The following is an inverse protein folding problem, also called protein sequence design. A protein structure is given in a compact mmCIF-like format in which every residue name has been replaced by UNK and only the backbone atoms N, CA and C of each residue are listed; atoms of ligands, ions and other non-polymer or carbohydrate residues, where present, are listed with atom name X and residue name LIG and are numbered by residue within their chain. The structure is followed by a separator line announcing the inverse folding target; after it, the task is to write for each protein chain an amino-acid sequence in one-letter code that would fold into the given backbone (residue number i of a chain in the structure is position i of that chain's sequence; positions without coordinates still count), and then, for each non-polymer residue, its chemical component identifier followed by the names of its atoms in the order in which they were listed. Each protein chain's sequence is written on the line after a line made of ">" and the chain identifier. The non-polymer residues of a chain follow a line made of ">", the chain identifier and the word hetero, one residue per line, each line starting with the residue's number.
data_IF_538845405431
#
_entry.id   IF_538845405431
#
_cell.length_a   1.000
_cell.length_b   1.000
_cell.length_c   1.000
_cell.angle_alpha   90.00
_cell.angle_beta   90.00
_cell.angle_gamma   90.00
#
_symmetry.space_group_name_H-M   'P 1'
#
loop_
_entity.id
_entity.type
_entity.pdbx_description
1 polymer ?
#
# COMPACT_ATOMS: atom_id res chain seq x y z
N UNK A 1 31.03 -42.50 16.70
CA UNK A 1 29.92 -42.06 17.86
C UNK A 1 30.04 -40.85 18.10
N UNK A 2 29.36 -40.29 17.72
CA UNK A 2 28.96 -38.16 17.07
C UNK A 2 27.87 -37.57 17.50
N UNK A 3 27.86 -37.36 19.15
CA UNK A 3 26.86 -36.91 19.91
C UNK A 3 26.52 -35.18 19.20
N UNK A 4 25.64 -35.21 18.57
CA UNK A 4 24.97 -33.62 17.88
C UNK A 4 24.05 -33.46 19.00
N UNK A 5 24.40 -31.68 19.72
CA UNK A 5 23.95 -31.17 20.39
C UNK A 5 23.20 -30.40 19.50
N UNK A 6 21.64 -30.35 19.87
CA UNK A 6 20.84 -29.23 19.34
C UNK A 6 20.32 -27.98 20.33
N UNK A 7 21.25 -27.30 20.24
CA UNK A 7 20.49 -26.37 21.22
C UNK A 7 18.88 -25.24 20.35
N UNK A 8 18.13 -25.33 20.75
CA UNK A 8 16.82 -24.38 20.34
C UNK A 8 16.94 -23.17 21.74
N UNK A 9 17.09 -21.73 21.16
CA UNK A 9 16.94 -20.59 21.89
C UNK A 9 15.71 -20.24 21.78
N UNK A 10 15.06 -20.07 22.56
CA UNK A 10 13.24 -19.33 22.80
C UNK A 10 13.56 -18.06 23.37
N UNK A 11 13.29 -17.00 23.30
CA UNK A 11 13.18 -15.55 23.95
C UNK A 11 11.69 -15.88 24.35
N UNK A 12 11.47 -15.63 25.54
CA UNK A 12 10.33 -15.26 26.29
C UNK A 12 10.41 -14.17 27.10
N UNK A 13 9.39 -13.26 27.17
CA UNK A 13 9.01 -11.71 28.05
C UNK A 13 10.25 -11.75 29.10
N UNK A 14 10.43 -12.89 29.39
CA UNK A 14 11.00 -12.90 31.04
C UNK A 14 12.47 -13.36 30.95
N UNK A 15 13.55 -13.51 30.01
CA UNK A 15 14.81 -13.95 29.36
C UNK A 15 14.68 -15.08 28.66
N UNK A 16 16.75 -15.52 28.35
CA UNK A 16 16.27 -16.59 28.30
C UNK A 16 16.44 -17.72 29.16
N UNK A 17 15.85 -18.67 28.50
CA UNK A 17 15.82 -20.27 28.71
C UNK A 17 16.80 -21.01 27.92
N UNK A 18 17.45 -21.56 28.68
CA UNK A 18 18.33 -22.75 27.31
C UNK A 18 18.10 -24.26 27.77
N UNK A 19 17.19 -24.87 26.87
CA UNK A 19 16.61 -25.98 27.43
C UNK A 19 17.18 -27.49 26.67
N UNK A 20 18.10 -27.95 27.07
CA UNK A 20 19.12 -28.98 26.83
C UNK A 20 17.79 -30.74 26.54
N UNK A 21 17.49 -30.91 25.78
CA UNK A 21 16.98 -32.25 25.17
C UNK A 21 18.28 -33.09 25.13
N UNK A 22 18.47 -34.29 25.75
CA UNK A 22 18.94 -35.49 25.92
C UNK A 22 18.38 -36.58 24.83
N UNK A 23 18.75 -36.50 23.79
CA UNK A 23 17.94 -38.02 23.20
C UNK A 23 19.22 -39.34 23.21
N UNK A 24 18.21 -39.96 24.11
CA UNK A 24 18.56 -41.39 24.08
C UNK A 24 18.64 -42.42 22.96
N UNK A 25 19.34 -42.42 21.97
CA UNK A 25 19.10 -43.76 20.84
C UNK A 25 18.91 -45.28 21.48
N UNK A 26 17.88 -45.98 21.63
CA UNK A 26 17.68 -47.57 21.63
C UNK A 26 16.57 -47.60 21.22
N UNK A 27 15.60 -47.32 20.34
CA UNK A 27 14.37 -48.07 20.08
C UNK A 27 13.34 -47.16 19.21
N UNK A 28 13.26 -47.83 17.85
CA UNK A 28 12.37 -47.67 16.92
C UNK A 28 11.13 -47.95 17.97
N UNK A 29 10.61 -46.41 17.56
CA UNK A 29 9.06 -46.29 17.72
C UNK A 29 9.26 -44.00 17.11
N UNK A 30 8.49 -44.79 15.47
CA UNK A 30 8.74 -43.21 14.59
C UNK A 30 7.24 -42.28 15.68
N UNK A 31 7.87 -41.63 16.71
CA UNK A 31 6.80 -40.37 16.60
C UNK A 31 7.48 -39.06 15.69
N UNK A 32 7.07 -39.14 14.64
CA UNK A 32 6.72 -38.34 13.80
C UNK A 32 6.15 -36.75 14.47
N UNK A 33 7.12 -36.45 14.89
CA UNK A 33 6.84 -35.19 15.55
C UNK A 33 6.94 -33.77 14.09
N UNK A 34 4.98 -34.18 13.83
CA UNK A 34 4.41 -33.12 13.07
C UNK A 34 4.62 -32.07 13.61
N UNK A 35 5.47 -30.66 13.44
CA UNK A 35 5.46 -29.86 13.03
C UNK A 35 4.02 -29.23 12.48
N UNK A 36 2.92 -29.23 13.23
CA UNK A 36 2.49 -28.38 12.76
C UNK A 36 2.63 -27.03 12.76
N UNK A 37 3.33 -26.45 11.87
CA UNK A 37 3.40 -24.80 11.69
C UNK A 37 2.12 -24.16 11.63
N UNK A 38 1.59 -24.08 12.70
CA UNK A 38 0.28 -23.43 12.55
C UNK A 38 0.25 -21.97 12.15
N UNK A 39 0.19 -21.91 10.76
CA UNK A 39 0.01 -20.60 10.23
C UNK A 39 -1.01 -19.89 11.02
N UNK A 40 -1.16 -19.31 11.76
CA UNK A 40 -1.85 -18.28 12.31
C UNK A 40 -2.01 -17.73 11.34
N UNK A 41 -2.94 -17.63 10.75
CA UNK A 41 -4.05 -16.60 9.61
C UNK A 41 -3.90 -15.95 10.47
N UNK A 42 -4.17 -14.57 10.68
CA UNK A 42 -4.94 -13.45 11.47
C UNK A 42 -6.69 -14.24 11.31
N UNK A 43 -7.06 -14.22 12.41
CA UNK A 43 -8.58 -14.34 11.78
C UNK A 43 -9.10 -13.14 12.03
N UNK A 44 -9.83 -12.68 10.99
CA UNK A 44 -10.26 -11.63 10.07
C UNK A 44 -11.38 -11.69 11.38
N UNK A 45 -11.67 -9.78 11.55
CA UNK A 45 -12.80 -9.64 12.67
C UNK A 45 -14.06 -9.05 11.53
N UNK A 46 -14.91 -9.14 12.20
CA UNK A 46 -16.11 -8.76 11.65
C UNK A 46 -16.79 -7.26 11.61
N UNK A 47 -17.17 -6.85 10.71
CA UNK A 47 -17.06 -5.42 10.85
C UNK A 47 -18.73 -5.18 10.31
N UNK A 48 -19.67 -4.52 11.56
CA UNK A 48 -21.24 -4.56 11.20
C UNK A 48 -21.36 -2.85 11.91
N UNK A 49 -22.43 -2.25 11.16
CA UNK A 49 -22.96 -1.14 11.27
C UNK A 49 -24.47 -0.32 10.62
N UNK A 50 -24.58 0.37 10.85
CA UNK A 50 -25.31 1.18 10.35
C UNK A 50 -25.26 2.27 9.66
N UNK A 51 -25.42 2.71 8.78
CA UNK A 51 -25.29 4.59 8.06
C UNK A 51 -26.46 5.53 7.57
N UNK A 52 -26.45 6.55 8.60
CA UNK A 52 -27.34 7.34 8.76
C UNK A 52 -27.17 8.95 8.37
N UNK A 53 -28.27 9.65 7.38
CA UNK A 53 -27.61 11.33 7.67
C UNK A 53 -27.79 11.67 9.33
N UNK A 54 -26.95 12.58 8.85
CA UNK A 54 -26.52 13.41 10.42
C UNK A 54 -27.77 14.27 11.22
N UNK A 55 -28.21 14.83 9.87
CA UNK A 55 -29.46 15.83 10.58
C UNK A 55 -30.74 15.51 10.84
N UNK A 56 -31.27 14.36 10.03
CA UNK A 56 -32.48 13.60 9.83
C UNK A 56 -32.32 12.30 10.45
N UNK A 57 -31.14 11.51 11.13
CA UNK A 57 -31.63 10.06 11.36
C UNK A 57 -32.21 9.63 10.37
N UNK A 58 -32.22 9.35 8.78
CA UNK A 58 -32.46 8.69 8.24
C UNK A 58 -31.30 7.71 7.43
N UNK A 59 -31.75 6.40 7.22
CA UNK A 59 -30.88 5.65 6.80
C UNK A 59 -30.10 5.41 5.05
N UNK A 60 -29.39 5.90 5.07
CA UNK A 60 -28.69 6.23 3.72
C UNK A 60 -28.36 4.77 3.05
N UNK A 61 -29.21 4.34 2.50
CA UNK A 61 -29.22 2.90 1.34
C UNK A 61 -28.01 3.32 0.31
N UNK A 62 -27.43 2.27 -0.36
CA UNK A 62 -26.43 2.33 -1.42
C UNK A 62 -24.80 3.35 -0.93
N UNK A 63 -24.81 3.33 -0.22
CA UNK A 63 -23.60 3.84 0.41
C UNK A 63 -22.51 2.68 0.33
N UNK A 64 -21.43 3.22 -0.32
CA UNK A 64 -20.29 2.24 -0.22
C UNK A 64 -19.01 2.22 1.07
N UNK A 65 -19.28 0.72 1.75
CA UNK A 65 -18.98 1.14 2.94
C UNK A 65 -17.08 0.07 2.16
N UNK A 66 -16.04 0.59 2.83
CA UNK A 66 -14.93 -0.36 2.58
C UNK A 66 -13.86 -0.20 3.13
N UNK A 67 -13.26 -1.34 3.22
CA UNK A 67 -11.57 -0.97 4.10
C UNK A 67 -10.49 -0.50 2.59
N UNK A 68 -9.84 0.99 3.43
CA UNK A 68 -9.52 1.35 2.47
C UNK A 68 -7.84 0.59 1.93
N UNK A 69 -7.81 1.13 0.90
CA UNK A 69 -6.72 0.20 -0.32
C UNK A 69 -6.75 -1.27 -0.14
N UNK A 70 -7.72 -1.83 -0.05
CA UNK A 70 -8.49 -2.90 0.03
C UNK A 70 -9.19 -3.68 -1.06
N UNK A 71 -10.00 -4.94 -1.60
CA UNK A 71 -10.98 -5.30 -2.08
C UNK A 71 -12.00 -5.86 -1.11
N UNK A 72 -11.98 -5.64 0.21
CA UNK A 72 -12.80 -5.45 1.28
C UNK A 72 -14.19 -4.45 1.49
N UNK A 73 -15.20 -4.57 0.86
CA UNK A 73 -16.50 -3.54 0.67
C UNK A 73 -17.54 -4.20 0.34
N UNK A 74 -18.53 -3.23 0.97
CA UNK A 74 -20.10 -4.02 0.86
C UNK A 74 -20.63 -2.28 0.37
N UNK A 75 -22.33 -2.82 0.49
CA UNK A 75 -23.26 -1.91 -0.06
C UNK A 75 -24.20 -2.10 1.08
N UNK A 76 -24.41 -0.50 2.04
CA UNK A 76 -25.36 -0.34 3.00
C UNK A 76 -26.82 -0.81 1.72
N UNK A 77 -28.18 -1.47 3.11
CA UNK A 77 -29.20 -1.96 2.52
C UNK A 77 -30.38 -0.61 2.59
N UNK A 78 -31.27 -1.26 2.39
CA UNK A 78 -32.53 0.22 2.15
C UNK A 78 -32.16 0.51 3.90
N UNK A 79 -32.02 -0.27 4.90
CA UNK A 79 -32.56 0.32 6.19
C UNK A 79 -30.93 0.64 6.67
N UNK A 80 -29.82 1.10 5.74
CA UNK A 80 -28.31 1.64 6.26
C UNK A 80 -27.49 0.97 6.76
N UNK A 81 -28.28 -0.70 6.82
CA UNK A 81 -27.25 -1.90 7.28
C UNK A 81 -25.98 -2.19 6.17
N UNK A 82 -24.83 -2.34 7.13
CA UNK A 82 -23.75 -2.95 6.36
C UNK A 82 -23.03 -3.90 7.45
N UNK A 83 -22.61 -4.93 6.43
CA UNK A 83 -21.66 -5.96 7.37
C UNK A 83 -20.38 -6.51 6.18
N UNK A 84 -19.08 -6.35 6.85
CA UNK A 84 -18.05 -6.92 6.24
C UNK A 84 -17.42 -7.89 7.20
N UNK A 85 -16.45 -9.15 6.64
CA UNK A 85 -16.06 -9.97 7.41
C UNK A 85 -14.88 -10.13 6.94
N UNK A 86 -13.93 -10.85 7.51
CA UNK A 86 -12.54 -11.05 7.14
C UNK A 86 -11.28 -9.23 7.01
N UNK A 87 -12.33 -8.09 8.29
CA UNK A 87 -11.67 -7.11 8.68
C UNK A 87 -10.16 -7.45 9.17
N UNK A 88 -8.84 -7.54 8.66
CA UNK A 88 -7.63 -7.04 9.69
C UNK A 88 -7.09 -5.75 10.46
N UNK A 89 -7.02 -5.59 11.23
CA UNK A 89 -6.86 -4.27 11.84
C UNK A 89 -5.19 -4.46 12.29
N UNK A 90 -4.74 -3.46 12.19
CA UNK A 90 -5.68 -1.50 11.97
C UNK A 90 -5.87 -1.54 10.80
N UNK A 91 -6.86 -0.68 10.18
CA UNK A 91 -7.60 -0.51 9.22
C UNK A 91 -8.63 1.06 9.05
N UNK A 92 -8.74 1.59 8.25
CA UNK A 92 -9.52 2.67 7.92
C UNK A 92 -11.05 2.20 7.29
N UNK A 93 -11.80 1.92 7.75
CA UNK A 93 -12.86 2.10 7.22
C UNK A 93 -13.63 3.51 6.54
N UNK A 94 -14.15 3.27 5.43
CA UNK A 94 -14.38 4.45 4.19
C UNK A 94 -16.00 4.26 4.55
N UNK A 95 -17.06 5.49 4.02
CA UNK A 95 -17.90 5.42 3.77
C UNK A 95 -17.84 6.48 3.05
N UNK A 96 -18.20 5.87 1.50
CA UNK A 96 -18.76 6.82 -0.09
C UNK A 96 -19.89 6.73 -0.52
N UNK A 97 -20.44 7.99 -0.55
CA UNK A 97 -22.04 7.95 -1.56
C UNK A 97 -21.52 9.04 -1.91
N UNK A 98 -22.55 9.37 -3.34
CA UNK A 98 -22.39 10.56 -4.35
C UNK A 98 -22.61 12.15 -3.66
N UNK A 99 -23.92 11.86 -2.60
CA UNK A 99 -24.37 12.75 -2.02
C UNK A 99 -23.90 13.50 -0.58
N UNK A 100 -23.03 12.42 -0.54
CA UNK A 100 -22.57 12.42 1.35
C UNK A 100 -21.24 13.10 1.24
N UNK A 101 -20.39 13.45 2.09
CA UNK A 101 -18.87 13.71 2.32
C UNK A 101 -18.49 12.23 2.88
N UNK A 102 -16.96 11.51 2.21
CA UNK A 102 -16.65 10.66 2.45
C UNK A 102 -16.05 10.63 3.84
N UNK A 103 -16.50 9.53 4.40
CA UNK A 103 -16.00 9.54 5.88
C UNK A 103 -15.37 8.90 6.34
N UNK A 104 -13.92 8.91 6.68
CA UNK A 104 -13.34 8.38 7.45
C UNK A 104 -13.53 7.71 9.00
N UNK A 105 -12.87 6.20 9.40
CA UNK A 105 -13.25 5.83 10.25
C UNK A 105 -12.04 4.94 10.94
N UNK A 106 -10.72 5.59 11.51
CA UNK A 106 -9.72 4.68 11.66
C UNK A 106 -10.77 3.39 12.82
N UNK A 107 -10.32 2.14 12.37
CA UNK A 107 -10.31 0.76 13.18
C UNK A 107 -9.56 0.14 13.77
N UNK A 108 -8.91 0.87 15.05
CA UNK A 108 -7.49 0.48 16.02
C UNK A 108 -7.76 -0.75 16.67
N UNK A 109 -8.63 -0.70 17.24
CA UNK A 109 -9.02 -1.86 18.50
C UNK A 109 -10.19 -2.82 17.90
N UNK A 110 -10.38 -3.69 18.45
CA UNK A 110 -10.94 -5.14 18.04
C UNK A 110 -12.47 -5.07 19.12
N UNK A 111 -12.74 -4.19 20.11
CA UNK A 111 -13.54 -3.82 21.42
C UNK A 111 -14.92 -3.45 20.46
N UNK A 112 -15.02 -2.79 19.56
CA UNK A 112 -15.73 -2.37 19.00
C UNK A 112 -16.15 -2.26 17.33
N UNK A 113 -16.23 -3.41 16.91
CA UNK A 113 -16.43 -3.44 15.61
C UNK A 113 -17.60 -3.91 15.04
N UNK A 114 -18.97 -4.27 15.89
CA UNK A 114 -19.79 -4.48 15.75
C UNK A 114 -21.16 -3.69 16.38
N UNK A 115 -22.41 -3.63 15.29
CA UNK A 115 -23.37 -2.30 15.69
C UNK A 115 -22.85 -0.91 15.77
N UNK A 116 -21.85 -0.31 14.49
CA UNK A 116 -21.20 0.98 15.01
C UNK A 116 -22.35 1.98 14.16
N UNK A 117 -22.90 2.60 15.00
CA UNK A 117 -23.72 3.94 14.27
C UNK A 117 -23.11 4.68 13.53
N UNK A 118 -23.28 4.93 12.36
CA UNK A 118 -22.12 6.14 11.43
C UNK A 118 -22.77 7.34 10.64
N UNK A 119 -22.60 8.41 10.96
CA UNK A 119 -23.42 9.18 10.16
C UNK A 119 -22.58 9.92 9.46
N UNK A 120 -23.61 10.26 7.82
CA UNK A 120 -22.56 10.70 7.10
C UNK A 120 -23.39 12.59 6.88
N UNK A 121 -22.48 13.40 6.67
CA UNK A 121 -22.97 14.69 6.26
C UNK A 121 -23.36 15.11 4.30
N UNK A 122 -24.73 16.05 4.26
CA UNK A 122 -24.30 15.89 3.16
C UNK A 122 -23.40 16.79 2.46
N UNK A 123 -22.90 16.25 1.43
CA UNK A 123 -22.20 17.35 0.63
C UNK A 123 -22.78 18.46 -0.33
N UNK A 124 -22.12 19.32 0.55
CA UNK A 124 -22.21 20.81 0.02
C UNK A 124 -21.54 21.05 -1.24
N UNK A 125 -21.40 21.18 -2.60
CA UNK A 125 -21.00 21.42 -3.87
C UNK A 125 -20.94 23.23 -3.40
N UNK A 126 -20.54 23.73 -3.00
CA UNK A 126 -20.31 25.21 -3.47
C UNK A 126 -19.49 25.20 -4.85
N UNK A 127 -20.28 26.00 -5.47
CA UNK A 127 -20.36 26.04 -7.22
C UNK A 127 -19.07 27.57 -6.73
N UNK A 128 -17.77 27.43 -6.05
CA UNK A 128 -17.16 28.39 -7.12
C UNK A 128 -17.39 28.52 -8.02
N UNK A 129 -17.25 30.08 -8.30
CA UNK A 129 -17.50 30.21 -9.21
C UNK A 129 -16.42 29.63 -10.52
N UNK A 130 -16.59 28.58 -11.35
CA UNK A 130 -15.31 27.92 -11.95
C UNK A 130 -15.47 29.39 -12.82
N UNK A 131 -14.12 29.33 -12.73
CA UNK A 131 -12.97 29.89 -13.59
C UNK A 131 -13.29 29.31 -14.98
N UNK A 132 -14.10 30.14 -15.84
CA UNK A 132 -14.25 29.48 -17.21
C UNK A 132 -13.25 29.08 -18.11
N UNK A 133 -12.53 28.22 -17.44
CA UNK A 133 -11.24 27.45 -18.30
C UNK A 133 -11.72 27.11 -19.76
N UNK A 134 -11.12 27.46 -20.68
CA UNK A 134 -11.61 27.69 -21.74
C UNK A 134 -11.49 26.19 -22.00
N UNK A 135 -12.42 25.60 -22.83
CA UNK A 135 -12.51 23.36 -23.22
C UNK A 135 -10.93 23.22 -23.44
N UNK A 136 -9.78 23.84 -24.23
CA UNK A 136 -8.91 23.59 -24.85
C UNK A 136 -7.58 23.77 -23.46
N UNK A 137 -8.31 24.24 -22.71
CA UNK A 137 -7.35 24.15 -21.07
C UNK A 137 -8.12 23.14 -19.95
N UNK A 138 -9.26 22.50 -20.06
CA UNK A 138 -9.47 21.71 -19.89
C UNK A 138 -8.86 19.94 -19.80
N UNK A 139 -9.04 19.95 -21.46
CA UNK A 139 -8.73 18.92 -21.91
C UNK A 139 -7.07 18.34 -21.74
N UNK A 140 -6.25 19.74 -22.08
CA UNK A 140 -4.73 19.84 -21.58
C UNK A 140 -4.81 19.34 -20.12
N UNK A 141 -5.24 20.03 -18.93
CA UNK A 141 -5.14 19.88 -17.63
C UNK A 141 -5.56 17.89 -17.21
N UNK A 142 -6.72 17.58 -17.80
CA UNK A 142 -7.11 16.32 -17.82
C UNK A 142 -5.83 15.37 -17.92
N UNK A 143 -5.26 15.57 -19.58
CA UNK A 143 -4.27 15.16 -19.58
C UNK A 143 -2.99 14.96 -19.14
N UNK A 144 -2.59 15.67 -18.48
CA UNK A 144 -1.54 16.18 -17.35
C UNK A 144 -2.32 15.25 -16.22
N UNK A 145 -3.03 15.39 -15.30
CA UNK A 145 -3.62 14.94 -14.10
C UNK A 145 -4.21 13.08 -14.55
N UNK A 146 -4.17 12.91 -15.89
CA UNK A 146 -4.13 11.33 -16.20
C UNK A 146 -3.05 11.21 -15.97
N UNK A 147 -1.39 11.56 -16.76
CA UNK A 147 -0.07 11.62 -16.57
C UNK A 147 0.32 10.95 -15.38
N UNK A 148 0.36 12.06 -14.26
CA UNK A 148 0.75 11.79 -13.10
C UNK A 148 -0.15 11.53 -12.21
N UNK A 149 -1.23 11.13 -12.37
CA UNK A 149 -2.24 10.13 -11.32
C UNK A 149 -1.89 8.97 -11.62
N UNK A 150 -2.48 8.64 -12.62
CA UNK A 150 -2.27 7.18 -13.56
C UNK A 150 -0.79 6.44 -13.45
N UNK A 151 0.03 7.31 -14.19
CA UNK A 151 0.99 7.01 -14.11
C UNK A 151 1.80 7.20 -16.16
N UNK A 152 2.81 7.65 -16.27
CA UNK A 152 3.49 7.51 -17.75
C UNK A 152 2.76 6.44 -18.23
N UNK A 153 3.10 5.71 -18.09
CA UNK A 153 2.74 4.36 -18.56
C UNK A 153 1.50 3.91 -18.80
N UNK A 154 0.33 4.71 -17.90
CA UNK A 154 -0.83 4.37 -18.04
C UNK A 154 -1.96 4.12 -19.49
N UNK A 155 -1.38 4.80 -20.51
CA UNK A 155 -1.58 4.25 -21.95
C UNK A 155 -1.48 2.70 -22.54
N UNK A 156 -0.45 2.21 -21.87
CA UNK A 156 0.29 1.20 -22.17
C UNK A 156 -0.51 0.02 -21.48
N UNK A 157 -1.07 0.38 -20.83
CA UNK A 157 -1.67 -0.59 -19.04
C UNK A 157 -3.04 -0.38 -19.34
N UNK A 158 -3.81 0.25 -20.26
CA UNK A 158 -4.80 0.46 -20.77
C UNK A 158 -6.05 0.99 -19.68
N UNK A 159 -5.22 1.75 -18.99
CA UNK A 159 -5.99 2.38 -17.78
C UNK A 159 -6.92 3.51 -17.97
N UNK A 160 -7.83 3.53 -17.34
CA UNK A 160 -9.00 4.54 -18.00
C UNK A 160 -9.94 5.19 -16.85
N UNK A 161 -9.67 6.40 -16.74
CA UNK A 161 -10.93 7.20 -16.07
C UNK A 161 -12.41 7.00 -16.70
N UNK A 162 -13.24 6.34 -16.07
CA UNK A 162 -14.67 6.24 -16.66
C UNK A 162 -15.50 7.17 -16.52
N UNK A 163 -15.20 8.22 -15.42
CA UNK A 163 -16.24 8.95 -15.17
C UNK A 163 -15.31 10.58 -15.16
N UNK A 164 -14.13 10.59 -15.79
CA UNK A 164 -13.41 11.99 -15.82
C UNK A 164 -13.89 13.57 -16.10
N UNK A 165 -15.15 13.73 -16.39
CA UNK A 165 -15.94 14.68 -16.35
C UNK A 165 -16.38 15.25 -14.88
N UNK A 166 -16.36 14.29 -13.75
CA UNK A 166 -16.24 14.85 -12.46
C UNK A 166 -15.03 15.59 -12.24
N UNK A 167 -13.94 15.93 -12.97
CA UNK A 167 -12.67 16.57 -12.51
C UNK A 167 -12.95 18.13 -12.72
N UNK A 168 -12.65 18.62 -11.70
CA UNK A 168 -12.68 20.32 -11.33
C UNK A 168 -10.90 20.29 -10.96
N UNK A 169 -10.26 21.79 -12.31
CA UNK A 169 -9.22 21.81 -12.58
C UNK A 169 -8.99 23.35 -11.65
N UNK A 170 -8.16 23.54 -10.53
CA UNK A 170 -7.66 24.94 -10.50
C UNK A 170 -6.22 25.26 -10.86
N UNK A 171 -6.14 26.08 -11.45
CA UNK A 171 -4.92 26.36 -12.38
C UNK A 171 -4.23 27.56 -11.32
N UNK A 172 -3.25 27.08 -10.57
CA UNK A 172 -2.31 28.12 -10.63
C UNK A 172 -0.97 28.81 -11.60
N UNK A 173 -0.52 29.33 -10.75
CA UNK A 173 0.75 29.98 -11.66
C UNK A 173 2.13 28.57 -12.27
N UNK A 174 2.52 28.99 -13.73
CA UNK A 174 3.43 28.26 -14.28
C UNK A 174 3.05 26.66 -14.24
N UNK A 175 1.87 25.99 -14.58
CA UNK A 175 1.74 24.89 -14.88
C UNK A 175 1.37 24.17 -13.71
N UNK A 176 1.36 24.91 -12.58
CA UNK A 176 0.75 23.93 -11.24
C UNK A 176 -0.29 24.02 -11.54
N UNK A 177 -1.12 22.83 -10.58
CA UNK A 177 -2.72 23.12 -10.66
C UNK A 177 -2.84 21.92 -9.37
N UNK A 178 -4.05 22.24 -9.10
CA UNK A 178 -4.77 21.19 -7.93
C UNK A 178 -5.89 20.35 -9.08
N UNK A 179 -6.46 19.59 -8.32
CA UNK A 179 -7.46 19.17 -9.03
C UNK A 179 -8.61 18.42 -8.09
N UNK A 180 -9.89 18.17 -7.49
CA UNK A 180 -11.48 18.12 -6.82
C UNK A 180 -11.42 17.00 -7.67
N UNK A 181 -12.76 16.03 -7.06
CA UNK A 181 -13.70 15.56 -7.51
C UNK A 181 -14.86 15.25 -7.23
N UNK A 182 -15.73 16.02 -7.83
CA UNK A 182 -17.47 15.83 -7.37
C UNK A 182 -17.71 14.67 -7.01
N UNK A 183 -17.52 13.89 -7.49
CA UNK A 183 -18.18 11.84 -6.99
C UNK A 183 -16.41 11.64 -7.14
N UNK A 184 -16.75 9.90 -6.56
CA UNK A 184 -15.77 8.70 -6.26
C UNK A 184 -15.62 8.92 -8.40
N UNK A 185 -13.67 8.58 -8.32
CA UNK A 185 -13.56 8.48 -9.42
C UNK A 185 -13.26 7.13 -9.86
N UNK A 186 -13.95 6.36 -11.17
CA UNK A 186 -13.94 5.10 -11.33
C UNK A 186 -13.01 4.47 -12.29
N UNK A 187 -12.03 3.67 -12.17
CA UNK A 187 -11.17 3.87 -12.71
C UNK A 187 -11.09 2.34 -13.28
N UNK A 188 -11.02 1.67 -14.80
CA UNK A 188 -10.36 0.23 -15.07
C UNK A 188 -9.47 0.34 -14.85
N UNK A 189 -8.77 -0.85 -14.70
CA UNK A 189 -7.72 -1.19 -14.46
C UNK A 189 -7.53 -3.03 -15.44
N UNK A 190 -7.50 -2.76 -16.56
CA UNK A 190 -7.99 -4.06 -17.26
C UNK A 190 -6.44 -4.87 -17.30
N UNK A 191 -5.23 -4.57 -17.27
CA UNK A 191 -4.32 -5.15 -16.98
C UNK A 191 -4.35 -6.75 -15.49
N UNK A 192 -4.85 -5.99 -14.76
CA UNK A 192 -4.53 -6.12 -13.28
C UNK A 192 -6.05 -6.95 -13.19
N UNK A 193 -6.95 -6.65 -13.69
CA UNK A 193 -8.18 -6.91 -13.55
C UNK A 193 -9.35 -6.29 -12.55
N UNK A 194 -9.44 -4.92 -12.16
CA UNK A 194 -9.80 -4.50 -11.35
C UNK A 194 -10.52 -3.33 -11.76
N UNK A 195 -12.03 -2.74 -11.14
CA UNK A 195 -12.79 -1.93 -10.66
C UNK A 195 -11.53 -0.70 -9.82
N UNK A 196 -11.26 0.30 -10.09
CA UNK A 196 -10.75 1.34 -8.41
C UNK A 196 -12.02 2.35 -8.59
N UNK A 197 -12.23 2.43 -7.22
CA UNK A 197 -13.26 3.52 -7.07
C UNK A 197 -12.67 4.44 -6.45
N UNK A 198 -12.56 5.84 -6.62
CA UNK A 198 -11.00 6.74 -5.83
C UNK A 198 -11.83 7.95 -4.87
N UNK A 199 -11.98 7.98 -3.77
CA UNK A 199 -12.76 9.01 -3.23
C UNK A 199 -11.31 10.25 -3.49
N UNK A 200 -11.42 10.91 -4.07
CA UNK A 200 -9.90 11.80 -3.92
C UNK A 200 -10.31 13.31 -3.16
N UNK A 201 -8.94 12.81 -2.06
CA UNK A 201 -9.23 14.09 -1.28
C UNK A 201 -8.42 15.14 -1.82
N UNK A 202 -7.47 15.30 -2.33
CA UNK A 202 -6.35 15.75 -2.78
C UNK A 202 -5.86 15.95 -4.14
N UNK A 203 -5.59 16.29 -4.78
CA UNK A 203 -4.39 16.16 -5.68
C UNK A 203 -3.57 17.72 -6.05
N UNK A 204 -2.61 17.46 -6.23
CA UNK A 204 -1.67 18.71 -6.45
C UNK A 204 -0.44 18.52 -7.24
N UNK A 205 -0.67 19.07 -8.35
CA UNK A 205 0.93 19.19 -9.11
C UNK A 205 1.69 20.52 -9.37
N UNK A 206 2.88 20.59 -8.44
CA UNK A 206 3.64 21.97 -8.16
C UNK A 206 5.27 21.74 -8.43
N UNK A 207 5.77 22.84 -9.24
CA UNK A 207 7.40 22.34 -9.43
C UNK A 207 7.73 23.06 -7.62
N UNK A 208 8.77 21.88 -7.75
CA UNK A 208 9.95 22.36 -6.37
C UNK A 208 11.19 22.90 -7.14
N UNK A 209 11.51 23.81 -6.02
CA UNK A 209 12.89 23.88 -6.87
C UNK A 209 14.19 23.42 -5.98
N UNK A 210 14.12 22.89 -4.70
CA UNK A 210 14.58 22.14 -4.43
C UNK A 210 14.69 20.95 -4.86
N UNK A 211 14.12 20.24 -5.65
CA UNK A 211 13.79 19.12 -6.08
C UNK A 211 14.11 19.37 -7.53
N UNK A 212 14.39 20.45 -8.34
CA UNK A 212 14.74 20.88 -9.71
C UNK A 212 13.56 20.02 -10.69
N UNK A 213 12.13 20.10 -10.17
CA UNK A 213 11.24 19.62 -10.72
C UNK A 213 9.93 19.37 -10.25
N UNK A 214 8.86 19.03 -11.15
CA UNK A 214 7.71 19.09 -10.55
C UNK A 214 7.07 17.86 -9.60
N UNK A 215 6.90 17.85 -8.48
CA UNK A 215 5.95 16.57 -7.53
C UNK A 215 4.58 16.52 -7.61
N UNK A 216 4.24 15.49 -7.45
CA UNK A 216 2.90 15.46 -7.32
C UNK A 216 2.33 15.22 -5.89
N UNK A 217 1.60 15.67 -5.48
CA UNK A 217 1.08 15.27 -3.86
C UNK A 217 -0.22 14.21 -4.47
N UNK A 218 -0.57 13.53 -3.73
CA UNK A 218 -2.14 12.47 -4.01
C UNK A 218 -2.50 12.21 -2.75
N UNK A 219 -3.53 12.30 -2.00
CA UNK A 219 -4.48 11.70 -1.03
C UNK A 219 -5.42 11.60 -1.46
N UNK A 220 -6.36 10.07 -1.40
CA UNK A 220 -7.51 9.53 -1.73
C UNK A 220 -8.11 8.25 -0.98
N UNK A 221 -8.78 7.83 -0.71
CA UNK A 221 -9.06 6.62 -0.55
C UNK A 221 -9.93 5.70 -1.24
N UNK A 222 -9.22 4.44 -0.95
CA UNK A 222 -8.76 3.23 -2.40
C UNK A 222 -9.89 2.22 -2.17
N UNK A 223 -10.58 1.88 -2.96
CA UNK A 223 -11.52 0.57 -3.08
C UNK A 223 -11.12 0.07 -4.16
N UNK A 224 -10.88 -1.47 -4.19
CA UNK A 224 -10.88 -2.88 -5.27
C UNK A 224 -11.79 -3.66 -5.67
N UNK A 225 -12.72 -3.35 -6.91
CA UNK A 225 -13.45 -4.15 -6.98
C UNK A 225 -12.72 -5.02 -7.85
N UNK A 226 -12.77 -6.28 -7.24
CA UNK A 226 -12.15 -7.30 -8.47
C UNK A 226 -12.91 -7.86 -9.54
N UNK A 227 -12.77 -7.70 -11.01
CA UNK A 227 -13.64 -8.32 -11.84
C UNK A 227 -13.53 -9.47 -12.23
N UNK A 228 -14.96 -10.35 -12.41
CA UNK A 228 -14.91 -11.55 -12.72
C UNK A 228 -14.08 -11.74 -14.36
N UNK A 229 -13.65 -13.46 -14.64
CA UNK A 229 -12.98 -13.41 -15.62
C UNK A 229 -13.47 -14.98 -15.80
N UNK A 230 -14.26 -15.20 -16.90
CA UNK A 230 -14.40 -16.65 -17.38
C UNK A 230 -13.91 -17.65 -17.88
N UNK A 231 -12.69 -16.69 -18.57
CA UNK A 231 -11.96 -17.52 -19.33
C UNK A 231 -10.69 -17.53 -19.16
N UNK A 232 -10.11 -19.03 -18.94
CA UNK A 232 -8.71 -19.31 -18.08
C UNK A 232 -8.04 -19.17 -18.45
N UNK A 233 -7.85 -18.32 -19.56
CA UNK A 233 -6.20 -17.97 -20.36
C UNK A 233 -6.21 -16.46 -19.60
N UNK A 234 -7.38 -16.22 -19.94
CA UNK A 234 -7.36 -14.65 -19.23
C UNK A 234 -7.32 -14.63 -17.64
N UNK A 235 -7.48 -15.36 -16.47
CA UNK A 235 -7.62 -15.64 -15.41
C UNK A 235 -5.73 -15.95 -15.35
N UNK A 236 -5.00 -16.21 -16.17
CA UNK A 236 -3.33 -16.35 -16.04
C UNK A 236 -3.17 -15.33 -16.60
N UNK A 237 -3.30 -14.36 -17.87
CA UNK A 237 -2.87 -13.36 -18.13
C UNK A 237 -2.83 -12.41 -16.92
N UNK A 238 -4.07 -11.99 -16.09
CA UNK A 238 -4.37 -11.29 -15.09
C UNK A 238 -3.60 -11.70 -13.82
N UNK A 239 -3.51 -12.99 -13.54
CA UNK A 239 -2.78 -13.35 -12.54
C UNK A 239 -1.26 -13.06 -12.47
N UNK A 240 -0.48 -13.29 -13.90
CA UNK A 240 0.44 -12.98 -14.34
C UNK A 240 1.02 -11.74 -14.02
N UNK A 241 -0.13 -10.43 -14.27
CA UNK A 241 0.08 -8.99 -14.75
C UNK A 241 -0.11 -8.79 -13.06
N UNK A 242 -0.67 -9.06 -12.24
CA UNK A 242 -0.68 -8.40 -10.68
C UNK A 242 0.65 -9.22 -10.44
N UNK A 243 0.98 -10.09 -10.56
CA UNK A 243 2.53 -10.33 -9.69
C UNK A 243 3.41 -9.36 -10.15
N UNK A 244 3.74 -9.05 -11.62
CA UNK A 244 4.44 -8.26 -12.34
C UNK A 244 4.32 -6.49 -11.23
N UNK A 245 2.68 -6.58 -11.09
CA UNK A 245 2.29 -5.29 -10.57
C UNK A 245 2.93 -5.08 -9.29
N UNK A 246 3.17 -6.12 -8.67
CA UNK A 246 3.57 -6.58 -7.28
C UNK A 246 5.09 -6.07 -6.94
N UNK A 247 6.14 -7.21 -7.83
CA UNK A 247 7.40 -7.24 -7.21
C UNK A 247 7.48 -5.77 -7.86
N UNK A 248 8.55 -5.15 -6.85
CA UNK A 248 9.18 -4.45 -7.60
C UNK A 248 8.20 -2.71 -7.23
N UNK A 249 7.00 -2.73 -6.30
CA UNK A 249 6.41 -1.98 -6.21
C UNK A 249 6.60 -1.42 -4.60
N UNK A 250 6.44 -0.17 -4.50
CA UNK A 250 6.16 0.35 -3.00
C UNK A 250 5.49 -0.65 -1.48
N UNK A 251 4.66 -1.28 -2.30
CA UNK A 251 4.04 -2.46 -1.56
C UNK A 251 5.02 -3.59 -1.22
N UNK A 252 5.66 -3.75 -1.99
CA UNK A 252 6.83 -5.28 -1.85
C UNK A 252 7.99 -4.52 -1.21
N UNK A 253 8.12 -3.01 -1.51
CA UNK A 253 9.44 -3.06 -0.66
C UNK A 253 9.12 -2.98 0.71
N UNK A 254 7.89 -1.72 1.04
CA UNK A 254 7.87 -1.83 2.72
C UNK A 254 7.71 -2.78 3.54
N UNK A 255 6.67 -4.19 2.50
CA UNK A 255 6.81 -5.34 3.23
C UNK A 255 7.91 -5.95 3.52
N UNK A 256 9.18 -6.25 2.76
CA UNK A 256 10.18 -6.48 2.65
C UNK A 256 11.37 -5.82 3.80
N UNK A 257 11.17 -4.53 4.06
CA UNK A 257 11.85 -3.33 4.89
C UNK A 257 11.13 -4.16 6.37
N UNK A 258 9.57 -4.04 6.71
CA UNK A 258 8.64 -4.68 7.30
C UNK A 258 9.42 -5.98 8.13
N UNK A 259 9.16 -6.91 6.87
CA UNK A 259 10.24 -8.32 7.33
C UNK A 259 11.28 -8.47 7.62
N UNK A 260 12.29 -7.45 7.54
CA UNK A 260 13.47 -7.27 7.16
C UNK A 260 14.16 -8.02 6.18
N UNK A 261 13.49 -8.87 4.83
CA UNK A 261 13.94 -9.59 4.05
C UNK A 261 14.06 -8.62 2.69
N UNK A 262 14.82 -7.58 3.03
CA UNK A 262 15.32 -6.50 1.61
C UNK A 262 16.12 -7.74 0.58
N UNK A 263 17.39 -7.93 1.34
CA UNK A 263 18.24 -8.75 0.80
C UNK A 263 17.22 -10.12 -0.11
N UNK A 264 16.31 -11.13 0.74
CA UNK A 264 16.30 -12.39 0.44
C UNK A 264 15.04 -11.44 -1.00
N UNK A 265 14.33 -10.35 -1.00
CA UNK A 265 13.26 -10.34 -2.04
C UNK A 265 13.94 -8.91 -3.07
N UNK A 266 15.63 -9.33 -3.26
CA UNK A 266 16.34 -8.35 -3.95
C UNK A 266 16.47 -6.96 -4.62
N UNK A 267 16.79 -6.31 -3.08
CA UNK A 267 16.58 -5.00 -2.60
C UNK A 267 17.84 -4.79 -2.19
N UNK A 268 18.66 -3.92 -2.37
CA UNK A 268 19.95 -3.26 -1.90
C UNK A 268 19.75 -1.62 -1.74
N UNK A 269 19.80 -1.10 -0.50
CA UNK A 269 19.77 0.06 -0.04
C UNK A 269 20.57 1.14 0.32
N UNK A 270 20.85 2.00 -0.13
CA UNK A 270 22.13 2.90 -0.54
C UNK A 270 22.00 4.07 0.45
N UNK A 271 22.49 4.83 0.82
CA UNK A 271 22.17 6.18 1.46
C UNK A 271 23.67 7.09 0.77
N UNK A 272 22.39 8.03 0.42
CA UNK A 272 23.09 9.36 -0.25
C UNK A 272 23.70 10.65 0.65
N UNK A 273 23.57 10.15 1.59
CA UNK A 273 24.09 11.62 2.37
C UNK A 273 25.36 11.12 3.43
N UNK A 274 26.33 12.10 3.48
CA UNK A 274 27.80 11.48 3.41
C UNK A 274 28.70 12.46 2.73
N UNK A 275 29.92 12.85 3.57
CA UNK A 275 30.90 13.99 2.72
C UNK A 275 31.62 12.58 1.77
N UNK A 276 31.48 11.52 2.04
CA UNK A 276 32.18 10.42 0.78
C UNK A 276 30.98 10.39 -0.22
N UNK A 277 29.77 10.87 -0.52
CA UNK A 277 29.25 10.76 -1.62
C UNK A 277 29.43 12.12 -2.14
N UNK A 278 29.45 13.50 -1.36
CA UNK A 278 30.27 14.25 -2.54
C UNK A 278 31.25 14.52 -3.53
N UNK A 279 32.01 13.32 -2.54
CA UNK A 279 33.32 13.65 -3.43
C UNK A 279 34.19 12.62 -4.55
N UNK A 280 33.54 10.99 -4.45
CA UNK A 280 33.50 10.22 -4.84
C UNK A 280 32.45 9.69 -5.81
N UNK A 281 31.10 10.14 -5.70
CA UNK A 281 30.23 9.80 -6.06
C UNK A 281 29.31 7.91 -5.97
N UNK A 282 30.03 7.64 -5.32
CA UNK A 282 29.71 6.43 -4.62
C UNK A 282 28.80 6.38 -3.39
N UNK A 283 27.54 5.90 -3.16
CA UNK A 283 26.87 6.03 -2.09
C UNK A 283 27.84 5.02 -0.98
N UNK A 284 27.08 5.70 0.55
CA UNK A 284 27.75 4.56 1.78
C UNK A 284 26.45 3.49 1.55
N UNK A 285 27.69 2.42 1.80
CA UNK A 285 26.95 1.03 2.40
C UNK A 285 25.96 0.97 3.64
N UNK A 286 24.45 0.61 3.47
CA UNK A 286 23.81 0.25 4.58
C UNK A 286 23.10 1.63 4.80
N UNK A 287 21.73 0.97 5.73
CA UNK A 287 20.79 2.21 5.94
C UNK A 287 21.39 2.93 7.14
N UNK A 288 21.54 4.69 7.20
CA UNK A 288 21.24 4.99 7.93
C UNK A 288 20.13 5.68 9.17
N UNK A 289 19.38 4.51 9.27
CA UNK A 289 18.34 4.48 10.09
C UNK A 289 18.50 3.61 11.41
N UNK A 290 17.50 3.44 12.21
CA UNK A 290 17.42 2.09 13.03
C UNK A 290 16.03 1.51 13.32
N UNK A 291 15.77 0.48 12.72
CA UNK A 291 14.40 -0.13 13.07
C UNK A 291 13.86 -0.76 14.42
N UNK A 292 13.15 -0.63 15.38
CA UNK A 292 12.33 -1.28 16.00
C UNK A 292 10.97 -1.56 16.15
N UNK A 293 10.69 -2.68 16.57
CA UNK A 293 9.52 -3.26 16.53
C UNK A 293 8.55 -2.76 17.88
N UNK A 294 6.98 -2.82 17.42
CA UNK A 294 7.10 -1.76 18.82
C UNK A 294 5.01 -2.23 18.64
N UNK A 295 4.38 -1.98 19.10
CA UNK A 295 2.80 -1.52 19.66
C UNK A 295 2.24 -0.48 19.21
N UNK A 296 1.56 -0.14 18.94
CA UNK A 296 0.87 1.02 18.50
C UNK A 296 -0.31 1.00 19.90
N UNK A 297 -0.69 2.56 20.45
CA UNK A 297 -1.76 2.12 21.78
C UNK A 297 -2.35 1.41 21.73
N UNK A 298 -3.11 0.53 20.43
CA UNK A 298 -4.51 -0.11 20.16
C UNK A 298 -3.68 -1.64 20.24
N UNK A 299 -2.10 -1.77 20.09
CA UNK A 299 -1.74 -2.99 20.22
C UNK A 299 -1.19 -3.94 19.16
N UNK A 300 -1.13 -3.22 17.93
CA UNK A 300 -1.03 -3.28 16.94
C UNK A 300 0.44 -3.34 16.22
N UNK A 301 1.10 -4.55 16.14
CA UNK A 301 3.04 -4.43 15.54
C UNK A 301 3.09 -3.43 14.53
N UNK A 302 4.23 -3.08 14.76
CA UNK A 302 4.43 -1.81 13.54
C UNK A 302 6.31 -1.89 13.55
N UNK A 303 6.57 -1.80 12.66
CA UNK A 303 7.87 -0.92 12.67
C UNK A 303 8.05 0.12 12.64
N UNK A 304 8.85 0.74 14.04
CA UNK A 304 9.33 2.39 13.21
C UNK A 304 10.85 2.35 13.01
N UNK A 305 11.01 3.18 12.04
CA UNK A 305 12.42 3.65 12.09
C UNK A 305 12.73 4.98 12.31
N UNK A 306 13.71 5.09 13.25
CA UNK A 306 14.10 6.38 13.41
C UNK A 306 15.33 6.69 13.06
N UNK A 307 15.63 8.07 13.63
CA UNK A 307 17.09 8.39 13.35
C UNK A 307 17.78 8.62 11.91
N UNK A 308 17.24 8.49 11.28
CA UNK A 308 17.26 8.81 10.04
C UNK A 308 18.28 9.92 9.27
N UNK A 309 19.16 10.02 9.79
CA UNK A 309 20.26 10.69 9.23
C UNK A 309 20.50 11.26 8.05
N UNK A 310 19.94 10.53 7.27
CA UNK A 310 19.90 10.61 5.82
C UNK A 310 18.56 10.30 4.81
N UNK A 311 17.88 10.96 4.49
CA UNK A 311 16.54 11.21 4.18
C UNK A 311 16.27 10.46 2.78
N UNK A 312 17.69 10.47 2.01
CA UNK A 312 17.43 10.59 0.36
C UNK A 312 18.71 8.73 0.44
N UNK A 313 17.96 8.11 -0.02
CA UNK A 313 18.45 6.51 -0.40
C UNK A 313 18.02 6.07 -1.96
N UNK A 314 19.17 5.49 -1.89
CA UNK A 314 19.09 4.52 -3.78
C UNK A 314 18.35 3.35 -3.58
N UNK A 315 17.10 2.85 -4.64
CA UNK A 315 17.13 1.37 -4.27
C UNK A 315 17.55 0.87 -5.30
N UNK A 316 18.45 -0.57 -5.22
CA UNK A 316 18.41 -1.18 -6.06
C UNK A 316 17.77 -2.31 -6.74
N UNK A 317 17.18 -2.89 -7.56
CA UNK A 317 15.92 -4.10 -7.18
C UNK A 317 16.70 -5.61 -8.25
N UNK A 318 16.52 -6.32 -7.88
CA UNK A 318 17.88 -7.32 -8.61
C UNK A 318 16.57 -8.13 -9.04
N UNK A 319 16.61 -9.01 -10.19
CA UNK A 319 15.29 -9.54 -10.72
C UNK A 319 16.26 -10.78 -12.35
N UNK A 320 15.32 -11.69 -11.86
CA UNK A 320 15.57 -12.71 -13.30
C UNK A 320 14.96 -12.43 -14.17
N UNK A 321 15.01 -13.44 -15.48
CA UNK A 321 14.20 -13.42 -16.70
C UNK A 321 12.92 -13.44 -16.59
N UNK A 322 12.36 -13.60 -15.42
CA UNK A 322 10.45 -14.47 -14.89
C UNK A 322 10.43 -12.73 -14.28
N UNK A 323 11.06 -11.81 -13.94
CA UNK A 323 10.80 -10.52 -13.30
C UNK A 323 10.43 -10.94 -11.93
N UNK A 324 11.11 -11.84 -11.35
CA UNK A 324 10.92 -12.61 -9.99
C UNK A 324 12.13 -11.76 -9.16
N UNK A 325 12.37 -12.05 -7.60
CA UNK A 325 13.24 -11.32 -7.36
C UNK A 325 14.77 -12.08 -6.80
N UNK A 326 15.41 -11.92 -7.18
CA UNK A 326 16.83 -12.73 -7.03
C UNK A 326 17.70 -12.61 -5.00
N UNK A 327 17.69 -13.34 -4.72
CA UNK A 327 18.00 -13.54 -3.22
C UNK A 327 19.74 -13.06 -3.33
N UNK A 328 19.46 -12.03 -2.48
CA UNK A 328 21.08 -11.68 -2.30
C UNK A 328 21.95 -11.82 -1.26
N UNK A 329 20.91 -12.94 -0.65
CA UNK A 329 21.93 -13.24 1.17
C UNK A 329 23.48 -13.71 0.75
N UNK A 330 23.38 -14.83 -0.51
CA UNK A 330 24.38 -15.34 -1.18
C UNK A 330 25.56 -14.51 -1.72
N UNK A 331 26.60 -14.66 -1.72
CA UNK A 331 27.62 -13.92 -2.20
C UNK A 331 27.89 -14.48 -3.71
N UNK A 332 27.73 -15.31 -4.10
CA UNK A 332 27.47 -15.80 -5.25
C UNK A 332 26.18 -15.58 -6.87
N UNK A 333 25.56 -14.39 -6.03
CA UNK A 333 24.52 -14.29 -7.23
C UNK A 333 24.66 -13.53 -8.29
N UNK A 334 24.25 -13.18 -9.32
CA UNK A 334 25.10 -12.80 -10.51
C UNK A 334 23.53 -12.43 -11.36
N UNK A 335 22.69 -11.33 -10.84
CA UNK A 335 21.74 -10.63 -11.31
C UNK A 335 21.98 -9.98 -12.83
N UNK A 336 21.19 -11.08 -13.51
CA UNK A 336 20.93 -10.82 -15.00
C UNK A 336 20.26 -8.88 -15.24
N UNK A 337 18.97 -8.66 -14.57
CA UNK A 337 18.58 -7.36 -14.33
C UNK A 337 18.31 -6.80 -13.04
N UNK A 338 18.92 -5.06 -13.44
CA UNK A 338 18.50 -4.66 -12.41
C UNK A 338 17.68 -3.26 -12.57
N UNK A 339 16.72 -2.94 -11.90
CA UNK A 339 15.82 -1.68 -11.55
C UNK A 339 16.52 -1.05 -10.74
N UNK A 340 16.60 0.72 -10.66
CA UNK A 340 16.51 1.53 -9.84
C UNK A 340 15.13 2.32 -9.49
N UNK A 341 15.28 2.76 -7.95
CA UNK A 341 14.81 3.67 -7.64
C UNK A 341 15.44 4.46 -6.52
N UNK A 342 14.47 6.12 -6.08
CA UNK A 342 14.99 6.79 -5.11
C UNK A 342 13.63 6.92 -4.13
N UNK A 343 14.29 6.61 -3.14
CA UNK A 343 13.21 7.00 -1.58
C UNK A 343 13.96 8.12 -1.08
N UNK A 344 13.05 8.70 -0.39
CA UNK A 344 13.16 9.70 0.46
C UNK A 344 12.18 9.86 1.71
N UNK A 345 13.15 9.86 3.04
CA UNK A 345 12.15 10.14 3.98
C UNK A 345 11.65 11.68 3.93
N UNK A 346 10.12 11.95 4.58
CA UNK A 346 9.66 12.96 4.61
C UNK A 346 9.88 13.64 6.02
N UNK A 347 9.80 12.20 7.14
CA UNK A 347 10.23 12.81 8.03
C UNK A 347 11.43 12.31 9.44
N UNK A 348 11.81 12.57 10.27
CA UNK A 348 12.70 11.94 10.90
C UNK A 348 12.40 10.83 11.68
N UNK A 349 10.75 10.10 11.80
CA UNK A 349 10.36 8.60 12.26
C UNK A 349 9.30 8.32 11.01
N UNK A 350 9.13 6.84 10.94
CA UNK A 350 7.93 6.63 9.94
C UNK A 350 7.60 5.47 10.48
N UNK A 351 6.70 4.69 10.36
CA UNK A 351 6.13 3.81 10.53
C UNK A 351 5.52 3.27 9.88
N UNK A 352 5.61 1.46 9.75
CA UNK A 352 5.58 0.50 8.81
C UNK A 352 4.55 -0.42 9.43
N UNK A 353 3.34 -0.64 8.63
CA UNK A 353 2.50 -1.74 9.04
C UNK A 353 2.99 -3.21 8.54
N UNK A 354 2.28 -4.34 8.87
CA UNK A 354 2.90 -5.45 8.54
C UNK A 354 2.42 -5.65 6.90
N UNK A 355 1.52 -4.90 6.56
CA UNK A 355 0.76 -5.10 4.93
C UNK A 355 1.80 -4.22 3.82
N UNK A 356 2.62 -3.21 4.82
CA UNK A 356 3.58 -2.69 4.20
C UNK A 356 3.21 -1.25 3.66
N UNK A 357 1.74 -1.18 4.64
CA UNK A 357 1.29 0.31 4.72
C UNK A 357 1.77 1.44 5.35
N UNK A 358 2.03 2.53 4.80
CA UNK A 358 2.74 4.02 5.67
C UNK A 358 1.07 4.34 5.98
N UNK A 359 1.23 4.88 7.02
CA UNK A 359 0.00 5.77 7.75
C UNK A 359 -0.02 7.02 7.21
N UNK A 360 0.83 7.32 6.62
CA UNK A 360 1.14 9.39 6.49
C UNK A 360 1.77 8.79 4.77
N UNK A 361 1.80 10.01 4.17
CA UNK A 361 2.41 9.78 2.78
C UNK A 361 4.31 10.33 3.29
N UNK A 362 5.30 9.32 4.50
CA UNK A 362 6.15 9.79 4.62
C UNK A 362 7.03 9.33 3.93
N UNK A 363 7.11 8.04 3.18
CA UNK A 363 8.08 8.05 1.91
C UNK A 363 7.92 8.53 0.80
N UNK A 364 8.63 9.26 0.02
CA UNK A 364 8.74 9.48 -1.27
C UNK A 364 9.24 8.69 -2.13
N UNK A 365 8.78 8.25 -3.21
CA UNK A 365 9.54 6.88 -3.69
C UNK A 365 9.61 7.68 -5.46
N UNK A 366 10.70 7.51 -6.31
CA UNK A 366 10.95 7.72 -7.92
C UNK A 366 11.74 6.75 -8.12
N UNK A 367 11.99 6.88 -9.69
CA UNK A 367 12.41 5.99 -10.52
C UNK A 367 11.37 5.12 -10.85
N UNK A 368 11.86 4.01 -10.77
CA UNK A 368 10.93 2.42 -11.29
C UNK A 368 9.77 2.38 -10.01
N UNK A 369 9.91 2.47 -8.84
CA UNK A 369 8.80 2.01 -8.09
C UNK A 369 8.04 3.52 -7.77
N UNK A 370 8.63 4.77 -7.80
CA UNK A 370 7.68 5.79 -8.46
C UNK A 370 6.47 5.87 -9.36
N UNK A 371 7.55 4.94 -10.87
CA UNK A 371 6.29 5.42 -11.83
C UNK A 371 5.45 4.07 -12.03
N UNK A 372 5.28 3.43 -10.72
CA UNK A 372 4.03 2.16 -10.90
C UNK A 372 2.86 2.91 -10.04
N UNK A 373 2.26 4.11 -10.54
CA UNK A 373 1.01 4.73 -9.36
C UNK A 373 -0.07 3.72 -10.04
N UNK A 374 -0.96 4.54 -10.26
CA UNK A 374 -2.47 3.91 -9.99
C UNK A 374 -2.56 2.88 -10.98
N UNK A 375 -2.15 3.08 -12.17
CA UNK A 375 -2.04 2.01 -13.56
C UNK A 375 -1.55 0.43 -13.15
N UNK A 376 -1.02 0.25 -12.06
CA UNK A 376 -0.23 -0.46 -11.26
C UNK A 376 -0.85 -1.04 -9.80
N UNK A 377 -1.79 -0.17 -9.35
CA UNK A 377 -1.93 -0.50 -7.68
C UNK A 377 -2.38 -1.70 -7.87
N UNK A 378 -2.33 -2.15 -6.66
CA UNK A 378 -3.02 -3.42 -6.40
C UNK A 378 -3.38 -3.32 -4.91
N UNK A 379 -4.54 -3.76 -4.52
CA UNK A 379 -5.01 -4.12 -3.17
C UNK A 379 -4.08 -4.47 -2.02
N UNK A 380 -4.10 -3.70 -0.63
CA UNK A 380 -2.96 -4.24 -0.25
C UNK A 380 -3.27 -5.89 0.71
N UNK A 381 -4.59 -6.16 0.68
CA UNK A 381 -5.03 -7.82 0.82
C UNK A 381 -4.41 -8.61 -0.48
N UNK A 382 -3.67 -7.90 -1.40
CA UNK A 382 -3.44 -8.99 -2.38
C UNK A 382 -2.19 -9.62 -1.81
N UNK A 383 -2.38 -11.16 -1.95
CA UNK A 383 -0.96 -12.28 -2.20
C UNK A 383 -0.72 -12.70 -3.00
N UNK A 384 0.87 -12.66 -3.57
CA UNK A 384 1.09 -12.87 -5.05
C UNK A 384 1.18 -14.25 -4.60
N UNK A 385 0.20 -15.07 -5.80
CA UNK A 385 0.25 -16.47 -5.62
C UNK A 385 1.81 -17.20 -6.09
N UNK A 386 2.60 -17.81 -5.38
CA UNK A 386 3.96 -18.40 -5.81
C UNK A 386 3.42 -20.12 -7.16
N UNK A 387 3.38 -19.54 -8.34
CA UNK A 387 3.64 -20.58 -9.47
C UNK A 387 4.90 -20.50 -9.97
#
# INVERSE_FOLDING_TARGET
>A
MFRQWLEIRVRNATGIQIMSLRTNTTGISGIIFLMLSLSVFPQGYKVTGNVTEWRTGLPISLATVYINGTSLGTITDNLGNFHLDHVILPCELILSHVSYQVKRIPLMDSAQLTGLQLEMENRVVELQEATVTHKDLHEEYLRRFKQWFLGKNYEKQHAEILNDSVLLFQIMEDDQFTAEATEPLKIHLPVTGYLLSVDLVHFELRYREEMQGYHCSILGYYYFEPQRFTNSREQRTIARARVEAYYNSSMHFCKSLYHNQLRENGYLLESYCGEEAGNTGHPAPGPDFVGSYGSDEYGNTRLLLTRIKCPVFRITYHFNSRNRPVDLTYLDWNPSRIKWSGLQFLRDSVYIYPSGRIPENDILFSGSIGDKRIAFMLPEDYIPSMQ
#
